data_IF_616245864358
#
_entry.id   IF_616245864358
#
_cell.length_a   1.000
_cell.length_b   1.000
_cell.length_c   1.000
_cell.angle_alpha   90.00
_cell.angle_beta   90.00
_cell.angle_gamma   90.00
#
_symmetry.space_group_name_H-M   'P 1'
#
loop_
_entity.id
_entity.type
_entity.pdbx_description
1 polymer ?
#
# COMPACT_ATOMS: atom_id res chain seq x y z
N UNK A 1 -23.58 19.98 -2.24
CA UNK A 1 -22.77 18.93 -1.91
C UNK A 1 -22.23 18.05 -2.99
N UNK A 2 -20.69 18.50 -3.29
CA UNK A 2 -20.02 17.65 -4.03
C UNK A 2 -19.31 16.26 -3.91
N UNK A 3 -19.86 15.52 -3.85
CA UNK A 3 -19.26 13.76 -3.71
C UNK A 3 -18.73 12.96 -4.70
N UNK A 4 -17.76 12.51 -4.92
CA UNK A 4 -16.89 12.33 -5.55
C UNK A 4 -16.67 10.83 -5.56
N UNK A 5 -17.11 9.45 -6.60
CA UNK A 5 -17.02 8.17 -6.44
C UNK A 5 -15.57 7.66 -6.66
N UNK A 6 -15.36 7.09 -5.54
CA UNK A 6 -13.33 6.15 -5.87
C UNK A 6 -13.96 5.22 -5.37
N UNK A 7 -12.16 4.28 -5.85
CA UNK A 7 -12.25 2.89 -5.92
C UNK A 7 -10.97 2.83 -5.74
N UNK A 8 -10.93 2.30 -3.97
CA UNK A 8 -9.61 1.97 -3.73
C UNK A 8 -9.14 0.19 -4.05
N UNK A 9 -7.84 -0.14 -4.54
CA UNK A 9 -7.63 -1.19 -5.33
C UNK A 9 -6.82 -1.81 -4.71
N UNK A 10 -6.53 -2.75 -3.66
CA UNK A 10 -5.39 -3.58 -3.03
C UNK A 10 -4.55 -4.38 -4.08
N UNK A 11 -3.11 -3.73 -3.97
CA UNK A 11 -2.27 -4.73 -4.62
C UNK A 11 -1.60 -5.91 -3.46
N UNK A 12 -1.42 -6.97 -4.15
CA UNK A 12 -1.22 -7.72 -5.34
C UNK A 12 -2.88 -8.69 -5.85
N UNK A 13 -3.79 -8.84 -4.41
CA UNK A 13 -4.86 -9.12 -4.36
C UNK A 13 -6.25 -8.67 -5.66
N UNK A 14 -5.56 -7.57 -5.86
CA UNK A 14 -6.77 -6.83 -6.93
C UNK A 14 -8.31 -6.52 -6.21
N UNK A 15 -8.49 -6.96 -5.05
CA UNK A 15 -9.71 -6.68 -3.90
C UNK A 15 -9.81 -4.85 -3.97
N UNK A 16 -11.17 -4.77 -4.38
CA UNK A 16 -12.11 -3.20 -4.50
C UNK A 16 -12.47 -3.04 -3.44
N UNK A 17 -12.89 -1.71 -3.11
CA UNK A 17 -13.57 -0.88 -2.01
C UNK A 17 -13.90 0.05 -2.48
N UNK A 18 -14.86 0.34 -2.59
CA UNK A 18 -15.94 1.59 -3.40
C UNK A 18 -16.05 3.03 -2.87
N UNK A 19 -15.69 3.83 -2.28
CA UNK A 19 -15.97 4.94 -1.58
C UNK A 19 -16.48 6.07 -2.47
N UNK A 20 -17.64 6.65 -1.51
CA UNK A 20 -18.26 8.38 -2.12
C UNK A 20 -17.70 9.11 -1.10
N UNK A 21 -16.74 9.97 -1.57
CA UNK A 21 -15.67 10.80 -0.84
C UNK A 21 -16.88 12.30 -0.92
N UNK A 22 -16.95 13.12 0.20
CA UNK A 22 -17.05 14.73 0.05
C UNK A 22 -16.01 15.39 -0.44
N UNK A 23 -15.92 16.42 -0.95
CA UNK A 23 -14.92 17.21 -1.59
C UNK A 23 -14.21 17.66 -0.21
N UNK A 24 -14.82 18.20 0.17
CA UNK A 24 -14.38 19.28 1.61
C UNK A 24 -13.65 18.15 2.80
N UNK A 25 -13.91 16.62 2.55
CA UNK A 25 -13.36 15.97 3.96
C UNK A 25 -12.10 15.36 3.61
N UNK A 26 -11.01 15.16 4.49
CA UNK A 26 -10.01 14.63 4.83
C UNK A 26 -10.24 13.31 4.33
N UNK A 27 -9.00 12.43 3.69
CA UNK A 27 -9.14 11.32 2.77
C UNK A 27 -8.99 10.05 4.39
N UNK A 28 -8.78 10.78 5.93
CA UNK A 28 -8.40 9.83 6.75
C UNK A 28 -9.70 8.81 7.11
N UNK A 29 -10.53 8.94 7.00
CA UNK A 29 -12.11 8.51 6.97
C UNK A 29 -11.94 7.19 6.36
N UNK A 30 -12.04 7.31 4.51
CA UNK A 30 -11.72 6.27 3.71
C UNK A 30 -10.28 5.42 4.02
N UNK A 31 -9.30 5.80 4.16
CA UNK A 31 -8.40 5.41 4.18
C UNK A 31 -8.50 4.32 5.74
N UNK A 32 -9.02 4.81 6.91
CA UNK A 32 -9.28 4.41 8.07
C UNK A 32 -9.71 2.93 7.50
N UNK A 33 -11.16 3.44 7.09
CA UNK A 33 -11.93 2.48 6.95
C UNK A 33 -11.16 1.42 5.86
N UNK A 34 -10.31 1.32 4.51
CA UNK A 34 -9.97 0.65 3.91
C UNK A 34 -9.10 -0.14 5.30
N UNK A 35 -8.35 0.10 6.12
CA UNK A 35 -7.41 -0.31 6.71
C UNK A 35 -8.12 -1.36 7.87
N UNK A 36 -8.97 -0.72 8.72
CA UNK A 36 -9.94 -1.39 9.20
C UNK A 36 -10.70 -2.57 8.50
N UNK A 37 -11.20 -2.79 7.36
CA UNK A 37 -11.29 -3.83 6.38
C UNK A 37 -10.80 -5.14 6.34
N UNK A 38 -9.13 -4.65 5.99
CA UNK A 38 -8.27 -5.31 5.72
C UNK A 38 -7.59 -5.61 7.11
N UNK A 39 -8.07 -5.51 8.56
CA UNK A 39 -7.73 -5.63 9.61
C UNK A 39 -6.13 -5.46 10.12
N UNK A 40 -5.29 -4.16 9.27
CA UNK A 40 -4.13 -3.70 9.52
C UNK A 40 -4.31 -1.79 10.22
N UNK A 41 -3.34 -1.64 10.61
CA UNK A 41 -2.99 -0.45 10.73
C UNK A 41 -3.06 0.51 10.00
N UNK A 42 -3.64 1.67 9.34
CA UNK A 42 -3.37 2.56 8.13
C UNK A 42 -1.80 3.34 8.36
N UNK A 43 -0.82 2.83 9.11
CA UNK A 43 0.41 3.43 9.08
C UNK A 43 1.23 2.22 8.16
N UNK A 44 0.92 1.14 7.72
CA UNK A 44 1.23 -0.51 8.19
C UNK A 44 0.49 -0.35 6.15
N UNK A 45 0.26 0.41 5.48
CA UNK A 45 -0.16 0.97 4.10
C UNK A 45 -0.01 2.09 3.91
N UNK A 46 0.16 2.08 2.13
CA UNK A 46 0.86 3.14 1.19
C UNK A 46 -0.56 3.41 0.45
N UNK A 47 -0.55 4.42 0.28
CA UNK A 47 -1.74 5.04 -0.92
C UNK A 47 -1.69 5.63 -1.87
N UNK A 48 -1.81 5.38 -2.76
CA UNK A 48 -1.50 6.10 -4.09
C UNK A 48 -2.66 6.40 -5.30
N UNK A 49 -2.44 7.72 -5.82
CA UNK A 49 -3.14 8.39 -6.67
C UNK A 49 -2.30 8.46 -8.02
N UNK A 50 -2.38 7.31 -8.49
CA UNK A 50 -1.37 7.33 -9.71
C UNK A 50 0.20 7.31 -9.69
N UNK A 51 1.30 8.29 -9.71
CA UNK A 51 2.83 8.10 -9.46
C UNK A 51 2.15 9.11 -7.87
N UNK A 52 1.30 9.71 -7.16
CA UNK A 52 1.52 11.04 -6.09
C UNK A 52 1.31 9.53 -4.76
N UNK A 53 2.10 9.78 -3.71
CA UNK A 53 1.87 9.55 -2.43
C UNK A 53 0.62 10.33 -1.92
N UNK A 54 -0.53 9.52 -1.58
CA UNK A 54 -1.45 10.26 -0.53
C UNK A 54 -1.42 10.15 1.21
N UNK A 55 -1.30 11.06 1.59
CA UNK A 55 -2.18 11.27 2.89
C UNK A 55 -3.22 11.29 3.60
N UNK A 56 -3.74 10.96 4.78
CA UNK A 56 -4.93 10.65 5.40
C UNK A 56 -4.94 11.91 5.58
N UNK A 57 -4.36 13.14 5.77
CA UNK A 57 -4.70 15.10 5.86
C UNK A 57 -5.32 15.42 4.82
N UNK A 58 -4.72 14.68 3.82
CA UNK A 58 -5.06 15.77 2.47
C UNK A 58 -6.81 15.80 2.09
N UNK A 59 -7.06 16.57 1.72
CA UNK A 59 -8.03 16.81 1.58
C UNK A 59 -8.53 16.42 0.09
N UNK A 60 -9.96 15.62 -0.05
CA UNK A 60 -9.91 15.23 -1.23
C UNK A 60 -10.22 16.16 -2.50
N UNK A 61 -10.68 17.20 -2.38
CA UNK A 61 -10.74 18.29 -3.40
C UNK A 61 -9.23 19.02 -3.54
N UNK A 62 -8.46 18.97 -3.25
CA UNK A 62 -7.06 19.57 -3.63
C UNK A 62 -6.06 17.98 -4.18
N UNK A 63 -6.76 16.77 -4.09
CA UNK A 63 -5.75 15.76 -4.69
C UNK A 63 -6.23 15.76 -6.64
N UNK A 64 -7.88 16.24 -6.97
CA UNK A 64 -8.40 16.65 -7.99
C UNK A 64 -8.49 15.51 -8.64
N UNK A 65 -9.12 14.71 -7.33
CA UNK A 65 -9.70 12.92 -7.75
C UNK A 65 -11.10 13.42 -8.45
N UNK A 66 -11.99 12.56 -9.44
CA UNK A 66 -13.07 12.48 -9.95
C UNK A 66 -14.16 11.44 -10.00
N UNK A 67 -15.30 10.98 -10.18
CA UNK A 67 -15.47 9.66 -10.48
C UNK A 67 -14.96 8.72 -10.96
N UNK A 68 -15.32 7.64 -10.60
CA UNK A 68 -14.57 6.59 -11.16
C UNK A 68 -12.52 6.26 -11.04
N UNK A 69 -12.21 7.20 -10.34
CA UNK A 69 -10.91 7.51 -9.95
C UNK A 69 -10.47 5.96 -9.50
N UNK A 70 -9.25 5.86 -9.22
CA UNK A 70 -8.57 4.54 -8.55
C UNK A 70 -7.62 5.14 -7.75
N UNK A 71 -7.38 4.82 -6.54
CA UNK A 71 -6.38 4.86 -5.67
C UNK A 71 -6.05 3.35 -5.16
N UNK A 72 -4.56 3.10 -5.41
CA UNK A 72 -3.99 2.02 -5.74
C UNK A 72 -3.31 2.00 -3.48
N UNK A 73 -3.47 0.89 -3.78
CA UNK A 73 -3.11 0.80 -1.82
C UNK A 73 -2.14 -0.63 -1.43
N UNK A 74 -0.91 -0.64 -1.24
CA UNK A 74 0.05 -1.52 -1.19
C UNK A 74 0.26 -1.90 0.67
N UNK A 75 0.78 -2.84 1.01
CA UNK A 75 1.11 -2.97 2.38
C UNK A 75 2.52 -2.30 2.61
N UNK A 76 2.28 -1.72 3.39
CA UNK A 76 4.11 -0.62 3.77
C UNK A 76 4.60 -2.20 4.30
N UNK A 77 5.42 -2.36 3.92
CA UNK A 77 6.51 -2.93 4.23
C UNK A 77 7.57 -2.11 5.10
N UNK A 78 7.16 -1.71 6.52
CA UNK A 78 8.02 -1.14 7.17
C UNK A 78 9.29 -1.82 7.09
N UNK A 79 10.87 -1.84 6.74
CA UNK A 79 11.55 -2.76 6.79
C UNK A 79 11.91 -2.92 8.33
N UNK A 80 11.40 -4.30 8.78
CA UNK A 80 11.89 -4.89 9.81
C UNK A 80 13.46 -5.50 9.53
N UNK A 81 13.99 -4.34 10.17
CA UNK A 81 15.51 -4.84 10.28
C UNK A 81 16.07 -6.23 9.85
N UNK A 82 15.86 -6.43 8.99
CA UNK A 82 16.21 -8.06 8.37
C UNK A 82 17.80 -8.64 8.65
N UNK A 83 18.09 -8.78 10.13
CA UNK A 83 19.38 -9.08 10.27
C UNK A 83 19.61 -10.23 9.15
N UNK A 84 20.77 -10.31 8.39
CA UNK A 84 21.75 -11.23 7.73
C UNK A 84 22.31 -11.90 8.46
N UNK A 85 22.98 -13.44 8.97
CA UNK A 85 23.88 -14.07 9.00
C UNK A 85 24.81 -14.10 7.59
N UNK A 86 25.95 -13.25 7.00
CA UNK A 86 26.26 -13.20 5.56
C UNK A 86 26.73 -14.37 5.38
N UNK A 87 27.59 -15.14 6.73
CA UNK A 87 28.01 -16.63 6.43
C UNK A 87 26.75 -17.80 5.81
N UNK A 88 25.04 -16.90 5.72
CA UNK A 88 24.41 -18.22 5.24
C UNK A 88 23.73 -17.89 4.03
N UNK A 89 24.02 -16.69 3.29
CA UNK A 89 23.55 -15.71 2.11
C UNK A 89 24.45 -16.12 0.79
N UNK A 90 23.90 -17.30 0.13
CA UNK A 90 24.55 -17.34 -1.15
C UNK A 90 24.33 -16.76 -1.93
N UNK A 91 23.26 -15.96 -2.58
CA UNK A 91 22.89 -14.65 -3.55
C UNK A 91 22.30 -13.63 -2.58
N UNK A 92 22.07 -12.89 -3.58
CA UNK A 92 21.37 -11.20 -3.15
C UNK A 92 20.78 -11.06 -4.42
N UNK A 93 19.88 -11.02 -4.95
CA UNK A 93 19.10 -10.34 -6.18
C UNK A 93 18.34 -9.34 -5.86
N UNK A 94 18.78 -7.92 -6.38
CA UNK A 94 17.78 -7.16 -6.73
C UNK A 94 16.68 -7.22 -7.56
N UNK A 95 15.61 -7.11 -7.58
CA UNK A 95 14.18 -6.70 -8.38
C UNK A 95 14.35 -5.16 -8.86
N UNK A 96 13.52 -4.88 -10.16
CA UNK A 96 13.44 -3.91 -10.51
C UNK A 96 12.34 -2.90 -9.91
N UNK A 97 11.88 -3.62 -9.29
CA UNK A 97 10.83 -2.99 -7.93
C UNK A 97 12.04 -3.01 -6.77
N UNK A 98 11.51 -2.49 -5.79
CA UNK A 98 12.55 -1.97 -4.24
C UNK A 98 12.91 -3.64 -3.05
N UNK A 99 12.60 -4.89 -3.62
CA UNK A 99 12.11 -5.96 -3.09
C UNK A 99 13.66 -6.30 -3.44
N UNK A 100 13.94 -7.34 -2.54
CA UNK A 100 15.57 -8.10 -2.37
C UNK A 100 14.89 -9.48 -2.04
N UNK A 101 15.35 -10.58 -2.77
CA UNK A 101 15.12 -11.94 -2.48
C UNK A 101 16.71 -12.71 -1.83
N UNK A 102 16.80 -13.00 -0.75
CA UNK A 102 17.62 -13.69 -0.45
C UNK A 102 17.24 -15.50 -0.60
N UNK A 103 18.12 -15.90 -0.93
CA UNK A 103 18.59 -17.33 -0.88
C UNK A 103 19.58 -18.14 -0.28
N UNK A 104 18.40 -18.95 0.45
CA UNK A 104 19.38 -19.76 1.62
C UNK A 104 19.92 -21.03 1.35
N UNK A 105 20.94 -21.56 1.82
CA UNK A 105 21.49 -23.23 1.51
C UNK A 105 20.61 -23.92 2.30
N UNK A 106 19.80 -24.54 1.13
CA UNK A 106 19.28 -25.45 1.48
C UNK A 106 20.25 -26.50 2.34
N UNK A 107 20.04 -26.97 3.87
CA UNK A 107 21.01 -28.13 4.22
C UNK A 107 20.37 -29.67 3.28
N UNK A 108 21.08 -29.96 2.58
CA UNK A 108 20.91 -31.19 1.95
C UNK A 108 20.89 -32.31 3.02
N UNK A 109 19.17 -32.94 3.06
CA UNK A 109 19.37 -34.39 4.08
C UNK A 109 20.16 -35.14 3.37
N UNK A 110 21.38 -35.17 4.45
CA UNK A 110 21.98 -36.51 4.34
C UNK A 110 21.10 -37.92 4.29
#
# INVERSE_FOLDING_TARGET
MIDVTVTFVFLPTYERMIFMLRLESTMANAMNAVAAKLGRDVRELQFFFGKFPLEKDYMVAVMGLRDGDIIEVFEHISAKEIKFDWNSVEEIRFGDTSIFQVLRKSKGEQ
#
